data_IF_366050183288
#
_entry.id   IF_366050183288
#
_cell.length_a   1.000
_cell.length_b   1.000
_cell.length_c   1.000
_cell.angle_alpha   90.00
_cell.angle_beta   90.00
_cell.angle_gamma   90.00
#
_symmetry.space_group_name_H-M   'P 1'
#
loop_
_entity.id
_entity.type
_entity.pdbx_description
1 polymer ?
#
# COMPACT_ATOMS: atom_id res chain seq x y z
N UNK A 1 -3.20 -29.01 3.45
CA UNK A 1 -2.19 -27.95 4.07
C UNK A 1 -0.83 -28.00 2.89
N UNK A 2 -0.97 -26.52 2.62
CA UNK A 2 0.29 -25.94 1.83
C UNK A 2 1.93 -25.67 2.44
N UNK A 3 2.98 -25.68 1.58
CA UNK A 3 4.41 -25.21 2.19
C UNK A 3 3.63 -23.91 3.30
N UNK A 4 3.37 -22.75 2.77
CA UNK A 4 2.96 -21.98 3.13
C UNK A 4 2.21 -21.93 4.71
N UNK A 5 0.87 -22.84 4.62
CA UNK A 5 0.63 -23.32 5.85
C UNK A 5 1.38 -23.59 6.99
N UNK A 6 2.53 -24.33 6.61
CA UNK A 6 3.12 -24.91 7.53
C UNK A 6 4.46 -24.07 7.99
N UNK A 7 4.72 -22.58 7.16
CA UNK A 7 5.08 -21.58 7.58
C UNK A 7 4.73 -21.14 8.82
N UNK A 8 3.44 -20.75 8.63
CA UNK A 8 2.39 -20.37 9.60
C UNK A 8 2.26 -20.48 10.87
N UNK A 9 2.98 -22.01 10.89
CA UNK A 9 3.46 -22.72 12.35
C UNK A 9 3.97 -21.54 13.34
N UNK A 10 5.00 -21.48 12.39
CA UNK A 10 6.48 -21.10 13.15
C UNK A 10 6.52 -19.97 12.98
N UNK A 11 5.94 -19.07 11.67
CA UNK A 11 6.61 -17.81 11.26
C UNK A 11 6.10 -17.24 10.97
N UNK A 12 5.77 -15.53 11.62
CA UNK A 12 5.01 -14.86 11.08
C UNK A 12 4.90 -14.10 9.62
N UNK A 13 4.36 -14.46 8.77
CA UNK A 13 4.07 -14.13 7.33
C UNK A 13 4.28 -12.57 7.14
N UNK A 14 4.65 -12.13 6.60
CA UNK A 14 4.70 -10.79 6.31
C UNK A 14 4.45 -10.90 4.47
N UNK A 15 3.61 -10.12 3.65
CA UNK A 15 3.21 -9.82 2.35
C UNK A 15 4.22 -8.95 1.85
N UNK A 16 5.46 -8.69 0.94
CA UNK A 16 5.99 -7.61 0.16
C UNK A 16 5.25 -7.38 -0.69
N UNK A 17 4.57 -6.42 -0.62
CA UNK A 17 3.47 -5.87 -1.88
C UNK A 17 2.64 -4.62 -1.39
N UNK A 18 2.43 -3.56 -2.25
CA UNK A 18 1.56 -2.54 -2.16
C UNK A 18 -0.18 -3.07 -3.03
N UNK A 19 0.29 -4.13 -3.58
CA UNK A 19 -0.84 -4.48 -4.31
C UNK A 19 -1.74 -5.53 -3.59
N UNK A 20 -3.14 -4.67 -3.48
CA UNK A 20 -4.01 -5.50 -2.21
C UNK A 20 -4.80 -6.81 -2.55
N UNK A 21 -4.96 -7.07 -3.71
CA UNK A 21 -4.94 -8.55 -4.41
C UNK A 21 -4.19 -9.41 -3.65
N UNK A 22 -3.22 -9.36 -4.36
CA UNK A 22 -2.25 -10.06 -3.61
C UNK A 22 -2.09 -10.35 -2.37
N UNK A 23 -2.07 -9.11 -1.60
CA UNK A 23 -2.30 -9.19 0.06
C UNK A 23 -3.76 -9.96 0.81
N UNK A 24 -4.62 -9.52 -0.02
CA UNK A 24 -6.29 -10.41 0.63
C UNK A 24 -5.83 -12.21 0.45
N UNK A 25 -5.39 -12.45 -0.81
CA UNK A 25 -4.84 -13.46 -1.14
C UNK A 25 -4.30 -14.77 -0.42
N UNK A 26 -2.98 -13.93 -0.23
CA UNK A 26 -2.59 -14.83 0.93
C UNK A 26 -2.47 -14.31 2.50
N UNK A 27 -3.20 -13.59 2.84
CA UNK A 27 -3.75 -13.08 4.28
C UNK A 27 -3.01 -13.41 5.38
N UNK A 28 -1.30 -12.35 5.18
CA UNK A 28 -0.27 -12.60 5.94
C UNK A 28 -1.12 -11.35 7.40
N UNK A 29 0.55 -11.60 8.17
CA UNK A 29 0.04 -10.91 9.60
C UNK A 29 0.12 -9.87 9.62
N UNK A 30 1.08 -9.58 8.71
CA UNK A 30 1.81 -8.00 8.60
C UNK A 30 1.68 -7.54 6.65
N UNK A 31 2.10 -6.23 6.22
CA UNK A 31 2.87 -6.38 4.76
C UNK A 31 3.67 -5.20 5.10
N UNK A 32 4.60 -4.85 4.33
CA UNK A 32 5.66 -3.75 3.62
C UNK A 32 5.80 -3.47 2.23
N UNK A 33 5.94 -2.20 2.16
CA UNK A 33 6.04 -1.40 1.44
C UNK A 33 7.13 -0.71 1.36
N UNK A 34 7.56 -0.06 -0.44
CA UNK A 34 8.84 0.75 -0.15
C UNK A 34 8.35 1.53 -1.28
N UNK A 35 9.21 2.84 -1.95
CA UNK A 35 8.85 3.54 -2.68
C UNK A 35 8.49 2.76 -4.27
N UNK A 36 9.45 2.15 -4.40
CA UNK A 36 9.20 1.07 -5.79
C UNK A 36 7.87 0.42 -5.60
N UNK A 37 7.85 -0.49 -4.55
CA UNK A 37 6.31 -0.95 -4.40
C UNK A 37 5.31 -0.04 -4.49
N UNK A 38 4.82 1.24 -4.25
CA UNK A 38 3.98 1.78 -3.77
C UNK A 38 4.31 2.48 -5.32
N UNK A 39 5.17 2.67 -6.22
CA UNK A 39 5.00 3.22 -7.26
C UNK A 39 4.63 2.18 -8.98
N UNK A 40 4.85 1.15 -8.13
CA UNK A 40 4.15 -0.12 -8.75
C UNK A 40 2.78 -0.50 -9.05
N UNK A 41 2.61 -0.01 -7.61
CA UNK A 41 1.12 0.08 -7.66
C UNK A 41 0.60 1.30 -8.01
N UNK A 42 0.86 2.28 -8.19
CA UNK A 42 -0.03 3.41 -8.27
C UNK A 42 -0.22 3.53 -10.16
N UNK A 43 0.36 2.87 -10.71
CA UNK A 43 0.10 2.78 -12.01
C UNK A 43 -1.31 2.07 -12.61
N UNK A 44 -1.24 0.88 -11.35
CA UNK A 44 -2.70 0.05 -11.67
C UNK A 44 -4.03 1.00 -11.99
N UNK A 45 -4.54 0.71 -12.68
CA UNK A 45 -6.35 1.81 -12.65
C UNK A 45 -7.44 1.61 -11.46
N UNK A 46 -7.27 -0.01 -11.17
CA UNK A 46 -7.79 -0.08 -10.00
C UNK A 46 -7.80 0.81 -8.54
N UNK A 47 -6.57 1.59 -8.66
CA UNK A 47 -6.00 2.68 -7.59
C UNK A 47 -5.83 3.71 -7.46
N UNK A 48 -6.26 4.37 -9.13
CA UNK A 48 -6.40 5.70 -9.54
C UNK A 48 -6.92 6.84 -8.32
N UNK A 49 -8.00 6.09 -7.74
CA UNK A 49 -9.22 6.85 -6.72
C UNK A 49 -8.23 7.13 -5.66
N UNK A 50 -6.80 6.62 -5.26
CA UNK A 50 -5.79 6.95 -4.17
C UNK A 50 -4.97 7.78 -4.17
N UNK A 51 -4.34 7.66 -5.57
CA UNK A 51 -3.46 8.62 -6.36
C UNK A 51 -4.19 9.94 -6.28
N UNK A 52 -5.66 9.93 -7.34
CA UNK A 52 -6.27 11.65 -7.13
C UNK A 52 -6.63 12.05 -5.54
N UNK A 53 -6.88 11.08 -4.67
CA UNK A 53 -7.01 11.89 -3.47
C UNK A 53 -5.87 12.62 -2.56
N UNK A 54 -4.83 11.68 -2.85
CA UNK A 54 -3.61 12.31 -2.86
C UNK A 54 -3.49 13.79 -3.59
N UNK A 55 -3.43 13.40 -4.63
CA UNK A 55 -3.18 14.70 -5.45
C UNK A 55 -4.17 16.37 -4.93
N UNK A 56 -5.90 15.55 -4.56
CA UNK A 56 -6.16 16.36 -4.01
C UNK A 56 -5.82 16.87 -2.90
N UNK A 57 -5.95 16.01 -2.10
CA UNK A 57 -4.82 16.34 -0.53
C UNK A 57 -4.07 17.62 -1.02
N UNK A 58 -2.94 17.16 -1.44
CA UNK A 58 -1.60 17.86 -2.40
C UNK A 58 -2.19 19.65 -2.45
N UNK A 59 -3.17 19.84 -3.51
CA UNK A 59 -3.63 20.85 -3.97
C UNK A 59 -4.15 21.49 -3.17
N UNK A 60 -4.51 21.65 -1.66
CA UNK A 60 -4.55 22.59 -0.53
C UNK A 60 -3.61 22.79 -0.02
N UNK A 61 -2.44 22.21 0.00
CA UNK A 61 -1.40 22.98 0.12
C UNK A 61 -0.52 23.88 -0.55
N UNK A 62 -0.20 25.30 -0.10
CA UNK A 62 0.46 26.29 -1.22
C UNK A 62 1.87 26.27 -1.01
N UNK A 63 2.66 26.01 -2.40
CA UNK A 63 4.41 26.73 -2.66
C UNK A 63 4.56 25.24 -2.53
N UNK A 64 6.23 25.43 -1.54
CA UNK A 64 7.40 24.24 -2.13
C UNK A 64 6.95 22.87 -1.67
N UNK A 65 5.82 22.81 -0.50
CA UNK A 65 5.94 21.43 -0.08
C UNK A 65 5.05 20.60 -0.59
N UNK A 66 4.18 21.37 -1.84
CA UNK A 66 2.86 20.94 -2.57
C UNK A 66 3.07 18.90 -2.80
N UNK A 67 4.32 19.11 -3.53
CA UNK A 67 4.60 17.85 -4.12
C UNK A 67 4.95 16.56 -3.13
N UNK A 68 5.77 17.04 -1.94
CA UNK A 68 6.28 16.17 -0.58
C UNK A 68 4.84 15.70 0.26
N UNK A 69 3.64 16.46 0.29
CA UNK A 69 2.52 16.51 0.58
C UNK A 69 1.75 15.46 -0.02
N UNK A 70 1.57 15.34 -1.19
CA UNK A 70 1.00 14.61 -2.32
C UNK A 70 1.75 12.98 -1.91
N UNK A 71 2.75 13.05 -2.27
CA UNK A 71 3.73 11.93 -2.26
C UNK A 71 3.47 11.39 -0.96
N UNK A 72 3.85 12.10 0.35
CA UNK A 72 3.27 11.50 1.66
C UNK A 72 1.89 10.69 1.55
N UNK A 73 1.02 11.63 1.22
CA UNK A 73 -0.60 10.98 1.22
C UNK A 73 -0.85 9.86 0.79
N UNK A 74 0.28 9.90 -0.48
CA UNK A 74 0.22 8.46 -1.43
C UNK A 74 0.55 7.72 -0.42
N UNK A 75 1.37 7.71 -0.17
CA UNK A 75 2.03 6.38 0.91
C UNK A 75 1.12 5.79 1.98
N UNK A 76 0.43 7.26 2.93
CA UNK A 76 -0.26 6.88 4.04
C UNK A 76 -1.55 5.86 3.13
N UNK A 77 -2.29 6.68 2.26
CA UNK A 77 -3.14 6.13 1.21
C UNK A 77 -3.08 4.40 1.54
N UNK A 78 -2.08 4.41 0.52
CA UNK A 78 -1.53 2.79 0.36
C UNK A 78 -1.96 1.85 1.58
N UNK A 79 -0.84 2.48 2.73
CA UNK A 79 -1.33 2.03 4.21
C UNK A 79 -2.28 1.54 4.98
N UNK A 80 -3.20 2.88 4.86
CA UNK A 80 -4.36 2.70 5.20
C UNK A 80 -5.46 1.48 4.42
N UNK A 81 -5.08 1.90 3.29
CA UNK A 81 -6.45 0.68 2.61
C UNK A 81 -5.25 -1.43 2.93
N UNK A 82 -4.34 -1.17 3.19
CA UNK A 82 -3.46 -2.26 3.56
C UNK A 82 -4.34 -3.32 4.90
N UNK A 83 -4.21 -1.56 6.00
CA UNK A 83 -4.65 -1.92 7.24
C UNK A 83 -6.22 -2.16 7.00
N UNK A 84 -7.02 -2.23 6.42
CA UNK A 84 -8.30 -2.53 6.08
C UNK A 84 -8.63 -4.13 5.88
N UNK A 85 -7.30 -4.27 5.35
CA UNK A 85 -7.09 -6.10 5.07
C UNK A 85 -6.38 -6.81 5.90
N UNK A 86 -5.58 -6.52 6.70
CA UNK A 86 -4.83 -6.93 8.11
C UNK A 86 -5.47 -6.73 9.21
#
# INVERSE_FOLDING_TARGET
MTLLDNIKKNTKVVADSGDFGSIKEFTPQDSTTNPSLILAAAQLDSYSKLVQDAVDYGLKHDGKDQLEKTMDKLCVNFGTEILKII
#
